data_IF_695472187549
#
_entry.id   IF_695472187549
#
_cell.length_a   1.000
_cell.length_b   1.000
_cell.length_c   1.000
_cell.angle_alpha   90.00
_cell.angle_beta   90.00
_cell.angle_gamma   90.00
#
_symmetry.space_group_name_H-M   'P 1'
#
loop_
_entity.id
_entity.type
_entity.pdbx_description
1 polymer ?
#
# COMPACT_ATOMS: atom_id res chain seq x y z
N UNK A 1 -10.51 19.29 11.89
CA UNK A 1 -10.78 20.73 12.40
C UNK A 1 -11.00 21.62 11.73
N UNK A 2 -9.75 21.88 11.03
CA UNK A 2 -9.62 23.22 9.99
C UNK A 2 -10.02 23.24 8.63
N UNK A 3 -10.46 21.82 8.14
CA UNK A 3 -11.36 21.19 7.00
C UNK A 3 -12.90 21.78 6.75
N UNK A 4 -13.27 21.61 8.68
CA UNK A 4 -14.47 21.72 8.40
C UNK A 4 -15.06 20.27 7.98
N UNK A 5 -14.51 18.46 7.88
CA UNK A 5 -14.66 18.09 7.34
C UNK A 5 -15.23 17.10 8.52
N UNK A 6 -16.52 16.27 8.09
CA UNK A 6 -16.97 15.44 9.76
C UNK A 6 -16.02 14.28 9.59
N UNK A 7 -15.85 13.40 10.86
CA UNK A 7 -15.03 12.68 11.39
C UNK A 7 -15.92 11.69 11.77
N UNK A 8 -15.89 10.18 11.28
CA UNK A 8 -16.13 9.32 11.99
C UNK A 8 -14.96 8.20 12.40
N UNK A 9 -15.08 7.94 14.00
CA UNK A 9 -14.70 6.56 14.68
C UNK A 9 -15.22 5.29 13.79
N UNK A 10 -13.39 4.50 12.69
CA UNK A 10 -14.20 3.35 12.53
C UNK A 10 -13.29 2.27 12.89
N UNK A 11 -12.52 2.73 13.90
CA UNK A 11 -11.65 1.28 14.00
C UNK A 11 -12.47 0.21 14.65
N UNK A 12 -14.11 0.15 15.10
CA UNK A 12 -14.15 -0.35 16.35
C UNK A 12 -14.97 -1.29 14.66
N UNK A 13 -14.96 -1.37 13.62
CA UNK A 13 -15.66 -1.66 12.60
C UNK A 13 -14.61 -2.86 12.02
N UNK A 14 -13.25 -2.51 12.24
CA UNK A 14 -11.97 -3.64 11.72
C UNK A 14 -12.05 -4.22 13.09
N UNK A 15 -11.86 -4.46 13.83
CA UNK A 15 -11.81 -5.25 15.48
C UNK A 15 -13.13 -5.82 15.64
N UNK A 16 -14.24 -5.40 15.02
CA UNK A 16 -15.32 -6.30 14.84
C UNK A 16 -15.54 -7.58 14.85
N UNK A 17 -16.57 -8.62 15.53
CA UNK A 17 -16.05 -9.73 14.66
C UNK A 17 -15.36 -10.91 14.96
N UNK A 18 -15.49 -12.09 14.81
CA UNK A 18 -14.37 -13.41 14.67
C UNK A 18 -13.16 -13.31 14.29
N UNK A 19 -11.99 -13.42 14.55
CA UNK A 19 -10.69 -13.08 13.68
C UNK A 19 -11.07 -14.07 12.27
N UNK A 20 -10.36 -13.97 11.33
CA UNK A 20 -10.49 -14.38 10.22
C UNK A 20 -9.89 -15.71 10.02
N UNK A 21 -11.03 -16.39 9.09
CA UNK A 21 -10.69 -17.78 8.92
C UNK A 21 -9.48 -18.44 8.65
N UNK A 22 -8.99 -19.42 8.90
CA UNK A 22 -7.25 -19.97 7.75
C UNK A 22 -7.85 -21.18 6.97
N UNK A 23 -7.72 -21.22 5.97
CA UNK A 23 -7.72 -21.91 4.86
C UNK A 23 -6.43 -22.45 4.16
N UNK A 24 -6.29 -23.69 4.68
CA UNK A 24 -4.99 -23.92 3.60
C UNK A 24 -5.25 -25.43 3.33
N UNK A 25 -4.55 -25.89 2.36
CA UNK A 25 -4.58 -26.56 1.21
C UNK A 25 -6.58 -27.45 0.98
N UNK A 26 -6.90 -26.31 1.21
CA UNK A 26 -8.33 -26.63 0.53
C UNK A 26 -9.51 -26.64 1.73
N UNK A 27 -8.81 -26.71 3.19
CA UNK A 27 -9.25 -27.46 4.43
C UNK A 27 -9.11 -25.65 5.32
N UNK A 28 -10.44 -25.87 6.01
CA UNK A 28 -10.67 -24.32 7.10
C UNK A 28 -9.92 -25.31 8.57
N UNK A 29 -9.11 -24.70 8.94
CA UNK A 29 -7.90 -25.00 9.63
C UNK A 29 -8.65 -24.18 11.36
N UNK A 30 -8.30 -25.08 12.28
CA UNK A 30 -8.67 -23.88 13.60
C UNK A 30 -7.20 -23.80 13.80
N UNK A 31 -6.32 -22.70 14.69
CA UNK A 31 -4.99 -22.83 15.00
C UNK A 31 -4.22 -23.38 16.01
N UNK A 32 -5.33 -24.88 16.48
CA UNK A 32 -4.70 -25.73 16.86
C UNK A 32 -4.29 -26.83 15.82
N UNK A 33 -5.50 -26.80 14.71
CA UNK A 33 -5.01 -27.73 13.88
C UNK A 33 -3.90 -27.22 13.05
N UNK A 34 -4.32 -26.26 12.66
CA UNK A 34 -2.82 -25.33 12.25
C UNK A 34 -1.47 -25.39 12.72
N UNK A 35 -1.35 -25.59 13.89
CA UNK A 35 -0.64 -25.96 14.58
C UNK A 35 0.36 -27.25 14.59
N UNK A 36 -0.40 -28.48 14.35
CA UNK A 36 -0.05 -29.29 13.95
C UNK A 36 -0.14 -30.28 12.60
N UNK A 37 -0.67 -28.77 11.92
CA UNK A 37 -0.74 -29.75 10.46
C UNK A 37 0.74 -30.21 9.75
N UNK A 38 0.62 -30.94 8.72
CA UNK A 38 2.01 -31.32 8.16
C UNK A 38 2.46 -30.79 7.31
N UNK A 39 1.54 -29.84 6.69
CA UNK A 39 2.27 -28.76 6.04
C UNK A 39 2.14 -27.28 6.23
N UNK A 40 2.41 -27.04 7.87
CA UNK A 40 3.01 -26.14 8.15
C UNK A 40 4.75 -25.84 8.35
N UNK A 41 4.84 -25.10 7.19
CA UNK A 41 7.06 -24.64 7.30
C UNK A 41 7.27 -24.07 8.33
N UNK A 42 6.36 -23.63 9.08
CA UNK A 42 7.34 -22.95 10.44
C UNK A 42 7.70 -23.80 11.44
N UNK A 43 8.72 -22.93 11.67
CA UNK A 43 9.80 -23.38 13.37
C UNK A 43 8.64 -23.80 14.22
N UNK A 44 8.83 -24.77 14.76
CA UNK A 44 8.09 -25.18 16.38
C UNK A 44 7.71 -23.52 16.87
N UNK A 45 8.21 -22.43 17.31
CA UNK A 45 7.57 -21.50 17.85
C UNK A 45 6.98 -20.65 17.23
N UNK A 46 6.77 -20.63 16.06
CA UNK A 46 5.68 -19.79 15.37
C UNK A 46 4.74 -20.88 14.63
N UNK A 47 4.27 -22.22 14.99
CA UNK A 47 3.49 -23.04 14.42
C UNK A 47 1.86 -22.50 14.47
N UNK A 48 1.94 -21.90 15.78
CA UNK A 48 0.57 -21.35 16.25
C UNK A 48 -0.19 -20.19 15.76
N UNK A 49 1.45 -19.63 14.63
CA UNK A 49 0.90 -18.04 14.56
C UNK A 49 0.56 -18.15 12.77
N UNK A 50 -0.36 -16.93 12.70
CA UNK A 50 -0.93 -17.21 11.57
C UNK A 50 -0.14 -16.93 10.66
N UNK A 51 -0.47 -17.22 9.34
CA UNK A 51 1.21 -17.28 8.41
C UNK A 51 1.45 -15.36 8.05
N UNK A 52 0.41 -14.92 7.62
CA UNK A 52 0.43 -13.35 7.92
C UNK A 52 0.47 -12.27 8.65
N UNK A 53 0.75 -12.53 9.86
CA UNK A 53 2.06 -12.48 10.97
C UNK A 53 2.91 -12.42 11.46
N UNK A 54 3.21 -13.91 10.90
CA UNK A 54 4.98 -13.91 11.11
C UNK A 54 6.02 -12.85 10.42
N UNK A 55 5.88 -12.74 9.14
CA UNK A 55 7.00 -11.80 8.47
C UNK A 55 6.35 -10.47 9.30
N UNK A 56 5.78 -9.68 9.50
CA UNK A 56 5.75 -8.49 10.68
C UNK A 56 6.33 -8.53 11.93
N UNK A 57 5.73 -9.73 12.72
CA UNK A 57 6.59 -10.07 14.16
C UNK A 57 8.28 -10.78 13.93
N UNK A 58 8.57 -10.74 12.98
CA UNK A 58 9.94 -11.03 12.21
C UNK A 58 10.60 -9.85 12.39
N UNK A 59 9.94 -8.81 11.44
CA UNK A 59 10.49 -7.10 11.26
C UNK A 59 10.60 -6.54 12.82
N UNK A 60 9.32 -6.85 13.33
CA UNK A 60 10.01 -6.27 14.64
C UNK A 60 11.76 -6.85 15.60
N UNK A 61 11.84 -7.44 15.23
CA UNK A 61 13.21 -8.05 16.15
C UNK A 61 14.43 -7.58 15.12
N UNK A 62 14.05 -6.59 14.33
CA UNK A 62 15.22 -5.84 13.71
C UNK A 62 15.78 -4.74 15.02
N UNK A 63 17.59 -4.78 14.81
CA UNK A 63 17.77 -3.64 15.85
C UNK A 63 16.81 -2.61 15.81
N UNK A 64 16.97 -2.19 16.51
CA UNK A 64 16.34 -0.69 17.11
C UNK A 64 16.89 0.48 16.06
N UNK A 65 16.16 1.41 15.51
CA UNK A 65 16.56 2.16 14.28
C UNK A 65 17.18 3.68 15.62
N UNK A 66 18.61 3.97 15.62
CA UNK A 66 18.87 5.01 16.27
C UNK A 66 18.07 6.43 16.36
N UNK A 67 17.67 6.57 14.91
CA UNK A 67 16.55 7.49 14.59
C UNK A 67 15.82 7.14 13.92
N UNK A 68 14.55 6.96 13.58
CA UNK A 68 13.64 6.37 12.94
C UNK A 68 13.37 7.28 12.05
N UNK A 69 13.88 8.67 12.11
CA UNK A 69 13.43 9.56 11.06
C UNK A 69 14.44 9.84 10.01
N UNK A 70 15.92 8.79 10.49
CA UNK A 70 17.03 8.92 9.58
C UNK A 70 17.44 7.54 9.41
N UNK A 71 16.34 6.90 9.03
CA UNK A 71 16.43 5.47 8.72
C UNK A 71 17.06 4.83 7.38
N UNK A 72 17.16 6.23 6.44
CA UNK A 72 17.97 5.72 5.23
C UNK A 72 19.00 5.96 5.24
N UNK A 73 19.65 6.72 6.47
CA UNK A 73 20.84 7.09 6.51
C UNK A 73 22.43 5.78 6.53
N UNK A 74 23.53 6.19 5.89
CA UNK A 74 24.44 5.36 5.60
C UNK A 74 24.84 4.02 6.31
N UNK A 75 24.89 4.49 7.60
CA UNK A 75 25.05 3.64 9.07
C UNK A 75 24.21 2.40 9.22
N UNK A 76 23.06 2.82 8.68
CA UNK A 76 21.68 1.56 8.83
C UNK A 76 22.06 0.59 7.33
N UNK A 77 23.07 0.59 6.46
CA UNK A 77 23.21 0.22 5.15
C UNK A 77 23.61 -1.27 5.64
N UNK A 78 23.60 -1.63 6.68
CA UNK A 78 24.01 -3.45 6.96
C UNK A 78 22.34 -3.66 7.17
N UNK A 79 21.42 -3.48 7.49
CA UNK A 79 20.16 -3.45 7.32
C UNK A 79 19.29 -3.58 5.84
N UNK A 80 20.54 -2.49 4.80
CA UNK A 80 19.06 -2.24 3.38
C UNK A 80 19.66 -3.75 2.82
N UNK A 81 19.05 -4.69 3.22
CA UNK A 81 19.13 -6.38 2.34
C UNK A 81 17.74 -6.66 1.67
N UNK A 82 17.83 -7.73 0.79
CA UNK A 82 16.38 -7.74 0.98
C UNK A 82 16.04 -8.70 1.78
N UNK A 83 14.38 -8.51 2.17
CA UNK A 83 13.94 -8.90 3.44
C UNK A 83 13.89 -10.67 3.30
N UNK A 84 14.01 -11.15 2.46
CA UNK A 84 13.46 -12.57 2.25
C UNK A 84 15.35 -13.10 2.92
N UNK A 85 16.16 -12.49 2.92
CA UNK A 85 17.67 -12.67 3.36
C UNK A 85 17.73 -12.80 5.13
N UNK A 86 16.45 -11.52 5.82
CA UNK A 86 16.65 -11.44 6.84
C UNK A 86 15.77 -12.56 7.31
N UNK A 87 14.43 -12.61 6.80
CA UNK A 87 13.55 -13.81 7.28
C UNK A 87 14.31 -14.85 7.02
N UNK A 88 15.58 -15.49 6.75
CA UNK A 88 16.38 -16.84 6.23
C UNK A 88 17.26 -17.02 7.60
N UNK A 89 17.60 -15.60 8.09
CA UNK A 89 18.37 -15.22 9.14
C UNK A 89 17.65 -15.71 10.31
N UNK A 90 16.67 -15.46 10.57
CA UNK A 90 15.23 -15.80 11.56
C UNK A 90 15.09 -17.04 11.86
N UNK A 91 15.64 -18.30 10.45
CA UNK A 91 15.28 -19.79 10.97
C UNK A 91 14.30 -19.58 9.92
N UNK A 92 13.25 -18.96 9.03
CA UNK A 92 12.19 -19.27 8.21
C UNK A 92 13.07 -20.17 6.58
N UNK A 93 12.29 -21.06 6.34
CA UNK A 93 12.61 -22.04 4.91
C UNK A 93 12.08 -21.30 3.91
N UNK A 94 12.30 -20.87 2.43
CA UNK A 94 11.86 -20.71 1.28
C UNK A 94 10.32 -20.49 1.61
N UNK A 95 9.98 -22.15 1.38
CA UNK A 95 8.78 -22.61 2.19
C UNK A 95 7.91 -21.71 2.67
N UNK A 96 8.20 -21.37 4.07
CA UNK A 96 7.76 -20.58 5.14
C UNK A 96 7.87 -19.03 4.82
N UNK A 97 8.78 -18.75 3.96
CA UNK A 97 9.04 -17.27 3.68
C UNK A 97 7.94 -16.86 2.97
N UNK A 98 7.59 -18.14 1.67
CA UNK A 98 6.55 -17.84 0.70
C UNK A 98 5.06 -17.51 1.26
N UNK A 99 4.53 -18.47 2.24
CA UNK A 99 3.56 -18.47 2.61
C UNK A 99 3.58 -17.44 4.02
N UNK A 100 4.72 -16.69 4.93
CA UNK A 100 4.45 -15.77 5.49
C UNK A 100 4.68 -14.61 5.07
N UNK A 101 5.14 -14.37 3.96
CA UNK A 101 5.15 -13.00 3.00
C UNK A 101 5.15 -12.81 1.63
N UNK A 102 5.41 -13.44 0.97
CA UNK A 102 4.98 -13.92 -0.42
C UNK A 102 4.04 -13.77 -1.12
N UNK A 103 3.11 -14.68 -0.37
CA UNK A 103 1.80 -14.87 -1.06
C UNK A 103 1.00 -13.29 -0.36
N UNK A 104 0.84 -12.11 0.38
CA UNK A 104 0.27 -11.19 0.20
C UNK A 104 1.19 -10.00 0.88
N UNK A 105 2.13 -9.79 0.09
CA UNK A 105 3.54 -8.75 0.37
C UNK A 105 2.68 -7.25 0.93
N UNK A 106 3.43 -7.03 2.63
CA UNK A 106 3.27 -5.89 2.55
C UNK A 106 3.69 -4.55 1.34
N UNK A 107 5.13 -5.06 1.43
CA UNK A 107 5.87 -4.07 0.60
C UNK A 107 6.50 -4.85 -0.64
N UNK A 108 7.20 -4.73 -2.08
CA UNK A 108 7.31 -5.58 -3.15
C UNK A 108 6.71 -6.51 -3.27
N UNK A 109 7.40 -6.78 -4.48
CA UNK A 109 6.22 -8.28 -5.63
C UNK A 109 6.11 -9.21 -4.36
N UNK A 110 7.41 -9.70 -3.87
CA UNK A 110 7.83 -10.76 -2.81
C UNK A 110 8.73 -10.19 -2.02
N UNK A 111 9.11 -11.71 -0.95
CA UNK A 111 10.27 -10.57 -0.24
C UNK A 111 11.67 -10.75 -0.63
N UNK A 112 11.94 -10.86 -1.51
CA UNK A 112 13.58 -10.60 -2.47
C UNK A 112 13.55 -9.30 -2.92
N UNK A 113 12.26 -9.15 -3.37
CA UNK A 113 12.20 -7.71 -4.20
C UNK A 113 12.37 -6.09 -3.11
N UNK A 114 11.90 -6.47 -1.86
CA UNK A 114 11.78 -5.30 -0.56
C UNK A 114 13.07 -5.01 0.24
N UNK A 115 13.45 -4.11 0.07
CA UNK A 115 14.42 -4.09 1.68
C UNK A 115 13.79 -4.29 2.78
N UNK A 116 14.41 -4.80 3.67
CA UNK A 116 14.80 -5.13 4.97
C UNK A 116 14.62 -4.03 5.95
N UNK A 117 15.79 -3.18 5.47
CA UNK A 117 16.10 -1.63 6.41
C UNK A 117 14.12 -0.66 6.73
N UNK A 118 13.88 -0.80 4.78
CA UNK A 118 12.03 -0.40 4.86
C UNK A 118 11.29 -1.14 5.85
N UNK A 119 11.13 -2.31 5.81
CA UNK A 119 10.44 -3.01 6.75
C UNK A 119 10.87 -3.06 8.23
N UNK A 120 11.80 -2.64 8.70
CA UNK A 120 12.29 -2.27 10.16
C UNK A 120 11.50 -0.36 10.28
N UNK A 121 11.86 -0.23 9.65
CA UNK A 121 11.19 1.39 9.49
C UNK A 121 9.85 1.35 9.81
N UNK A 122 8.97 0.71 9.08
CA UNK A 122 7.61 0.33 8.67
C UNK A 122 7.13 -0.39 10.10
N UNK A 123 7.78 -1.51 10.69
CA UNK A 123 7.36 -1.67 11.90
C UNK A 123 7.56 -0.35 13.22
N UNK A 124 8.77 -0.02 13.03
CA UNK A 124 8.74 1.46 14.04
C UNK A 124 7.66 2.07 13.73
N UNK A 125 6.92 2.50 12.58
CA UNK A 125 6.24 3.38 12.19
C UNK A 125 4.74 3.34 12.73
N UNK A 126 4.29 1.82 12.54
CA UNK A 126 3.16 0.95 12.69
C UNK A 126 3.24 0.87 14.19
N UNK A 127 4.36 0.67 14.85
CA UNK A 127 3.88 0.35 16.36
C UNK A 127 4.02 1.77 17.21
N UNK A 128 4.72 3.17 16.86
CA UNK A 128 3.98 4.07 16.86
C UNK A 128 3.07 4.50 17.25
N UNK A 129 2.26 4.18 15.95
CA UNK A 129 0.62 4.29 15.57
C UNK A 129 -0.25 3.64 16.55
N UNK A 130 0.38 2.59 16.73
CA UNK A 130 -0.37 1.47 17.73
C UNK A 130 -0.33 1.78 19.45
N UNK A 131 0.89 2.97 19.51
CA UNK A 131 1.29 3.26 20.92
C UNK A 131 0.12 4.35 21.33
N UNK A 132 -0.56 5.43 20.09
CA UNK A 132 -1.31 6.71 20.05
C UNK A 132 -2.34 6.16 20.44
N UNK A 133 -3.11 5.13 20.22
CA UNK A 133 -4.48 4.44 20.42
C UNK A 133 -4.98 3.79 19.45
N UNK A 134 -6.16 2.92 20.12
CA UNK A 134 -6.69 2.33 19.47
C UNK A 134 -7.98 2.62 18.26
N UNK A 135 -8.13 3.85 18.45
CA UNK A 135 -8.81 4.69 17.75
C UNK A 135 -8.69 5.13 16.34
N UNK A 136 -9.04 4.60 15.48
CA UNK A 136 -9.24 5.28 14.16
C UNK A 136 -10.08 6.08 13.18
N UNK A 137 -9.80 6.77 12.51
CA UNK A 137 -10.75 8.03 12.08
C UNK A 137 -11.09 7.81 10.42
N UNK A 138 -11.99 7.86 9.50
CA UNK A 138 -12.25 7.94 8.05
C UNK A 138 -13.18 9.12 8.30
N UNK A 139 -13.21 9.78 7.16
CA UNK A 139 -13.99 11.20 6.71
C UNK A 139 -15.37 10.36 6.55
N UNK A 140 -16.51 10.87 7.10
CA UNK A 140 -17.84 10.21 6.39
C UNK A 140 -18.42 10.90 5.39
N UNK A 141 -18.71 9.16 4.67
CA UNK A 141 -19.04 9.62 2.76
C UNK A 141 -17.60 9.32 2.37
N UNK A 142 -16.70 9.52 2.93
CA UNK A 142 -15.28 8.78 2.33
C UNK A 142 -14.13 9.58 2.26
N UNK A 143 -13.04 9.11 2.44
CA UNK A 143 -11.79 10.17 2.20
C UNK A 143 -11.41 11.12 1.27
N UNK A 144 -12.09 10.67 0.27
CA UNK A 144 -12.34 11.83 -1.19
C UNK A 144 -12.72 13.25 -0.48
N UNK A 145 -13.35 13.44 0.38
CA UNK A 145 -13.65 15.08 0.98
C UNK A 145 -13.13 15.91 1.58
N UNK A 146 -12.16 14.95 2.09
CA UNK A 146 -10.81 15.53 3.07
C UNK A 146 -10.42 16.76 1.17
N UNK A 147 -9.97 15.90 0.20
CA UNK A 147 -9.33 16.63 -0.38
C UNK A 147 -10.16 17.68 -1.84
N UNK A 148 -11.61 17.25 -1.71
CA UNK A 148 -12.64 18.20 -2.00
C UNK A 148 -12.77 19.68 -1.17
N UNK A 149 -12.83 19.21 0.17
CA UNK A 149 -12.32 20.01 1.00
C UNK A 149 -11.23 21.45 0.84
N UNK A 150 -10.46 20.38 0.66
CA UNK A 150 -8.85 20.88 0.23
C UNK A 150 -8.58 22.22 -0.65
N UNK A 151 -9.20 21.69 -1.82
CA UNK A 151 -9.60 22.08 -3.32
C UNK A 151 -10.69 23.68 -3.04
N UNK A 152 -11.69 23.36 -2.30
CA UNK A 152 -12.51 24.13 -2.53
C UNK A 152 -11.85 25.90 -1.59
N UNK A 153 -10.42 25.49 -1.08
CA UNK A 153 -10.28 26.96 -0.29
C UNK A 153 -9.11 27.42 -0.86
N UNK A 154 -8.81 26.22 -2.14
CA UNK A 154 -7.13 26.91 -3.40
C UNK A 154 -8.30 28.69 -3.82
N UNK A 155 -7.20 29.53 -3.65
CA UNK A 155 -7.71 30.76 -4.69
C UNK A 155 -7.39 30.81 -6.07
N UNK A 156 -6.27 29.76 -6.65
CA UNK A 156 -6.56 29.60 -7.60
C UNK A 156 -7.27 28.34 -8.71
N UNK A 157 -7.29 28.48 -9.97
CA UNK A 157 -8.31 27.11 -10.50
C UNK A 157 -7.53 25.62 -10.41
N UNK A 158 -8.38 24.86 -10.33
CA UNK A 158 -7.87 23.44 -10.93
C UNK A 158 -8.19 22.99 -11.68
N UNK A 159 -8.05 22.27 -12.99
CA UNK A 159 -8.28 22.28 -14.09
C UNK A 159 -7.78 20.54 -14.10
N UNK A 160 -8.78 20.15 -14.15
CA UNK A 160 -8.80 18.88 -14.09
C UNK A 160 -8.84 18.32 -15.67
N UNK A 161 -8.89 17.01 -16.14
CA UNK A 161 -8.55 16.62 -17.45
C UNK A 161 -7.07 17.04 -18.12
N UNK A 162 -6.56 17.47 -17.54
CA UNK A 162 -5.38 18.29 -18.05
C UNK A 162 -3.76 17.63 -17.76
N UNK A 163 -3.77 16.11 -18.04
CA UNK A 163 -2.38 15.52 -18.34
C UNK A 163 -1.55 16.32 -18.43
N UNK A 164 -0.19 16.67 -17.80
CA UNK A 164 0.96 17.30 -17.98
C UNK A 164 1.68 16.33 -19.12
N UNK A 165 2.46 17.13 -20.12
CA UNK A 165 3.67 16.25 -20.94
C UNK A 165 4.85 16.55 -20.99
N UNK A 166 5.43 17.68 -20.48
CA UNK A 166 6.77 18.44 -20.72
C UNK A 166 6.39 19.93 -19.20
N UNK A 167 8.12 19.79 -18.59
CA UNK A 167 8.02 20.94 -18.15
C UNK A 167 9.45 21.33 -18.18
N UNK A 168 9.71 22.44 -19.18
CA UNK A 168 10.49 23.14 -19.58
C UNK A 168 11.12 24.52 -18.87
N UNK A 169 12.17 24.87 -19.72
CA UNK A 169 12.98 26.33 -18.67
C UNK A 169 12.06 26.99 -19.42
N UNK A 170 11.77 28.18 -18.68
CA UNK A 170 11.19 29.38 -18.94
C UNK A 170 11.41 30.67 -17.86
N UNK A 171 12.88 31.64 -19.28
CA UNK A 171 13.19 32.86 -18.09
C UNK A 171 13.39 32.43 -16.90
N UNK A 172 13.31 32.76 -15.78
CA UNK A 172 13.30 32.54 -14.23
C UNK A 172 12.88 30.82 -13.87
N UNK A 173 11.80 30.45 -14.18
CA UNK A 173 10.55 29.92 -13.95
C UNK A 173 10.46 28.67 -14.86
N UNK A 174 9.26 28.05 -15.04
CA UNK A 174 9.45 26.83 -15.96
C UNK A 174 7.76 27.19 -16.99
N UNK A 175 7.98 26.36 -18.32
CA UNK A 175 6.80 26.55 -18.80
C UNK A 175 6.54 24.78 -18.92
N UNK A 176 4.88 24.66 -18.32
CA UNK A 176 4.13 23.37 -17.96
C UNK A 176 3.30 23.41 -19.33
N UNK A 177 3.72 21.92 -20.38
CA UNK A 177 2.97 22.02 -21.07
C UNK A 177 1.75 20.43 -20.99
N UNK A 178 0.49 20.60 -20.79
CA UNK A 178 -0.34 19.69 -21.09
C UNK A 178 -0.47 18.80 -22.36
N UNK A 179 -0.70 17.50 -22.39
CA UNK A 179 -1.41 16.68 -23.72
C UNK A 179 -2.30 17.11 -24.44
N UNK A 180 -2.90 18.21 -24.14
CA UNK A 180 -3.36 18.18 -24.99
C UNK A 180 -3.46 19.96 -25.81
N UNK A 181 -2.24 20.43 -25.18
CA UNK A 181 -1.44 21.21 -26.12
C UNK A 181 -1.53 23.34 -25.32
N UNK A 182 -2.04 22.87 -24.09
CA UNK A 182 -2.57 24.12 -23.74
C UNK A 182 -1.13 24.07 -22.53
N UNK A 183 -0.67 25.41 -22.05
CA UNK A 183 0.56 25.67 -21.96
C UNK A 183 0.58 26.79 -20.99
N UNK A 184 1.03 26.75 -19.71
CA UNK A 184 0.80 27.58 -18.49
C UNK A 184 2.26 27.58 -17.73
N UNK A 185 2.99 28.83 -17.47
CA UNK A 185 4.14 29.76 -17.31
C UNK A 185 4.21 29.96 -15.97
N UNK A 186 5.05 29.51 -15.19
CA UNK A 186 5.13 29.74 -13.50
C UNK A 186 6.44 30.36 -13.25
N UNK A 187 6.71 30.79 -12.27
CA UNK A 187 7.90 31.07 -11.21
C UNK A 187 8.39 29.83 -10.42
N UNK A 188 7.35 28.83 -9.98
CA UNK A 188 7.47 27.72 -9.58
C UNK A 188 6.59 26.85 -9.51
N UNK A 189 6.86 25.10 -9.44
CA UNK A 189 6.12 24.06 -9.37
C UNK A 189 6.16 23.35 -8.44
N UNK A 190 5.32 22.73 -7.93
CA UNK A 190 4.89 21.67 -7.28
C UNK A 190 4.23 20.18 -7.97
N UNK A 191 5.60 19.19 -7.70
CA UNK A 191 4.82 18.26 -8.22
C UNK A 191 4.35 17.03 -7.19
N UNK A 192 3.58 16.76 -7.45
CA UNK A 192 2.99 15.76 -6.00
C UNK A 192 2.48 14.21 -6.80
N UNK A 193 2.81 14.24 -8.17
CA UNK A 193 2.72 13.10 -8.46
C UNK A 193 3.76 12.03 -8.14
N UNK A 194 2.61 10.63 -7.98
CA UNK A 194 3.45 9.28 -7.95
C UNK A 194 4.26 9.19 -9.10
N UNK A 195 5.54 8.62 -8.89
CA UNK A 195 6.75 8.52 -9.78
C UNK A 195 6.44 8.05 -11.17
N UNK A 196 5.57 6.96 -11.46
CA UNK A 196 4.99 6.38 -12.05
C UNK A 196 4.57 7.21 -13.39
N UNK A 197 3.67 8.02 -12.91
CA UNK A 197 2.73 9.40 -13.66
C UNK A 197 4.18 10.09 -13.96
N UNK A 198 4.69 10.47 -12.91
CA UNK A 198 5.82 11.77 -13.42
C UNK A 198 7.17 11.31 -14.47
N UNK A 199 7.17 9.69 -14.16
CA UNK A 199 8.22 9.11 -15.47
C UNK A 199 7.75 9.58 -16.88
N UNK A 200 6.49 9.87 -16.88
CA UNK A 200 5.63 10.53 -18.17
C UNK A 200 6.13 11.72 -18.67
N UNK A 201 6.45 12.66 -18.28
CA UNK A 201 6.62 13.57 -18.20
C UNK A 201 8.08 14.59 -18.82
N UNK A 202 7.83 14.87 -19.88
CA UNK A 202 9.43 15.10 -20.26
C UNK A 202 10.07 16.39 -19.38
N UNK A 203 11.38 16.40 -18.49
CA UNK A 203 11.65 17.72 -17.61
C UNK A 203 13.09 17.63 -18.62
N UNK A 204 12.44 19.27 -19.29
CA UNK A 204 13.84 20.02 -19.62
C UNK A 204 14.51 20.71 -19.01
N UNK A 205 15.15 19.90 -17.55
CA UNK A 205 16.21 20.57 -16.84
C UNK A 205 17.40 19.48 -16.51
N UNK A 206 18.04 19.79 -16.36
CA UNK A 206 19.35 19.38 -15.72
C UNK A 206 19.60 18.43 -14.08
N UNK A 207 18.94 16.98 -13.93
CA UNK A 207 18.51 16.16 -12.67
C UNK A 207 19.98 15.28 -12.27
N UNK A 208 20.06 15.75 -11.18
CA UNK A 208 21.46 15.35 -10.44
C UNK A 208 21.30 13.64 -10.98
N UNK A 209 22.13 12.73 -11.29
CA UNK A 209 22.21 11.37 -11.61
C UNK A 209 21.85 10.96 -10.41
N UNK A 210 22.31 10.87 -9.01
CA UNK A 210 21.26 9.92 -8.11
C UNK A 210 19.65 10.22 -8.21
N UNK A 211 19.10 11.86 -8.11
CA UNK A 211 17.89 11.62 -8.04
C UNK A 211 17.56 11.32 -9.63
N UNK A 212 17.56 11.70 -10.62
CA UNK A 212 17.52 10.44 -11.35
C UNK A 212 17.09 9.17 -12.15
N UNK A 213 17.99 8.62 -10.81
CA UNK A 213 18.05 7.22 -10.55
C UNK A 213 16.78 6.87 -9.90
N UNK A 214 16.55 7.55 -8.79
CA UNK A 214 15.59 7.56 -7.66
C UNK A 214 14.17 7.73 -8.05
N UNK A 215 14.05 8.61 -9.30
CA UNK A 215 13.33 8.90 -9.92
C UNK A 215 12.77 7.48 -10.80
N UNK A 216 13.72 7.13 -11.94
CA UNK A 216 13.16 6.44 -12.46
C UNK A 216 13.16 4.70 -11.93
N UNK A 217 13.78 4.41 -10.61
CA UNK A 217 13.92 2.96 -10.65
C UNK A 217 13.15 2.86 -8.97
N UNK A 218 12.77 3.97 -8.74
CA UNK A 218 11.98 3.57 -7.14
C UNK A 218 10.40 2.81 -7.90
N UNK A 219 9.95 1.72 -7.04
CA UNK A 219 9.13 0.65 -7.38
C UNK A 219 7.62 1.31 -6.86
N UNK A 220 6.65 0.92 -7.72
CA UNK A 220 5.49 1.19 -7.02
C UNK A 220 4.44 -0.56 -6.41
N UNK A 221 3.72 -0.16 -5.62
CA UNK A 221 3.56 -1.75 -4.58
C UNK A 221 1.89 -1.74 -5.54
N UNK A 222 2.62 -3.52 -6.43
CA UNK A 222 1.37 -3.88 -7.37
C UNK A 222 0.28 -4.24 -6.29
N UNK A 223 -1.01 -3.66 -6.65
CA UNK A 223 -1.98 -4.08 -5.72
C UNK A 223 -3.54 -4.31 -6.49
N UNK A 224 -3.96 -5.07 -6.82
CA UNK A 224 -5.82 -5.30 -7.63
C UNK A 224 -6.69 -5.44 -6.41
N UNK A 225 -7.59 -4.98 -6.43
CA UNK A 225 -8.71 -5.40 -5.46
C UNK A 225 -9.93 -5.77 -6.46
N UNK A 226 -10.47 -7.18 -5.80
CA UNK A 226 -12.12 -7.45 -6.42
C UNK A 226 -13.29 -7.08 -5.18
N UNK A 227 -13.93 -6.43 -5.13
CA UNK A 227 -15.62 -6.46 -4.48
C UNK A 227 -16.31 -7.26 -4.56
N UNK A 228 -17.03 -8.26 -3.62
CA UNK A 228 -18.29 -8.91 -3.69
C UNK A 228 -19.09 -8.71 -3.01
N UNK A 229 -20.39 -8.74 -3.60
CA UNK A 229 -21.06 -8.94 -2.87
C UNK A 229 -21.73 -10.32 -2.65
N UNK A 230 -22.64 -10.46 -1.27
CA UNK A 230 -23.30 -12.00 -1.33
C UNK A 230 -24.47 -11.26 -1.12
N UNK A 231 -25.74 -12.84 -1.58
CA UNK A 231 -27.06 -12.51 -1.30
C UNK A 231 -27.70 -13.28 0.23
N UNK A 232 -26.55 -13.52 0.41
CA UNK A 232 -27.24 -14.23 1.73
C UNK A 232 -25.85 -14.04 3.03
N UNK A 233 -26.10 -13.79 4.32
CA UNK A 233 -24.73 -14.05 5.06
C UNK A 233 -24.19 -15.26 5.34
N UNK A 234 -23.97 -16.12 4.19
CA UNK A 234 -22.77 -17.53 4.53
C UNK A 234 -22.18 -17.46 5.68
N UNK A 235 -21.30 -16.89 6.45
CA UNK A 235 -20.89 -17.40 7.49
C UNK A 235 -21.48 -17.38 8.92
N UNK A 236 -23.06 -17.02 9.12
CA UNK A 236 -24.05 -17.99 9.67
C UNK A 236 -24.21 -18.89 9.47
N UNK A 237 -24.36 -19.53 8.15
CA UNK A 237 -24.59 -21.02 7.94
C UNK A 237 -23.79 -21.68 8.51
N UNK A 238 -22.44 -21.39 7.85
CA UNK A 238 -20.88 -22.39 8.75
C UNK A 238 -20.18 -21.57 9.83
N UNK A 239 -21.30 -21.25 10.73
CA UNK A 239 -20.69 -20.12 11.91
C UNK A 239 -19.24 -19.55 11.93
N UNK A 240 -18.60 -19.45 11.25
CA UNK A 240 -17.35 -18.62 10.83
C UNK A 240 -17.07 -17.39 10.50
N UNK A 241 -15.94 -17.17 10.83
CA UNK A 241 -16.01 -15.76 9.91
C UNK A 241 -15.86 -15.55 8.79
N UNK A 242 -16.69 -13.95 8.46
CA UNK A 242 -17.06 -13.77 7.44
C UNK A 242 -15.78 -13.35 6.39
N UNK A 243 -14.49 -12.45 7.39
CA UNK A 243 -13.01 -12.81 6.68
C UNK A 243 -12.47 -14.08 6.88
N UNK A 244 -11.53 -14.17 5.77
CA UNK A 244 -10.48 -14.96 6.33
C UNK A 244 -9.04 -14.94 4.84
N UNK A 245 -8.42 -15.50 5.39
CA UNK A 245 -6.67 -16.22 5.13
C UNK A 245 -6.97 -17.78 4.25
N UNK A 246 -6.53 -17.49 2.90
CA UNK A 246 -6.20 -18.78 2.18
C UNK A 246 -4.78 -18.53 2.00
N UNK A 247 -4.26 -19.88 1.16
CA UNK A 247 -3.27 -20.14 0.67
C UNK A 247 -3.61 -20.16 -0.85
N UNK A 248 -4.40 -19.82 -1.47
CA UNK A 248 -4.98 -20.08 -2.90
C UNK A 248 -5.12 -18.44 -3.43
N UNK A 249 -5.76 -18.71 -4.36
CA UNK A 249 -5.89 -17.76 -5.50
C UNK A 249 -6.96 -16.49 -4.75
N UNK A 250 -7.33 -16.56 -3.84
CA UNK A 250 -8.11 -15.86 -2.74
C UNK A 250 -7.43 -14.70 -2.02
N UNK A 251 -6.36 -15.58 -1.53
CA UNK A 251 -5.31 -14.90 -0.51
C UNK A 251 -6.04 -14.05 0.92
N UNK A 252 -6.34 -13.15 0.83
CA UNK A 252 -7.34 -12.08 2.02
C UNK A 252 -8.61 -11.99 1.52
N UNK A 253 -9.53 -12.21 2.18
CA UNK A 253 -10.57 -11.94 2.30
C UNK A 253 -11.52 -10.79 3.24
N UNK A 254 -11.71 -10.01 2.98
CA UNK A 254 -11.99 -8.99 4.40
C UNK A 254 -12.86 -8.27 3.88
N UNK A 255 -13.90 -8.34 5.66
CA UNK A 255 -15.49 -8.39 5.48
C UNK A 255 -15.30 -7.03 5.24
N UNK A 256 -16.14 -6.21 4.80
CA UNK A 256 -16.32 -4.72 5.00
C UNK A 256 -17.85 -4.33 5.58
N UNK A 257 -17.48 -3.62 6.93
CA UNK A 257 -18.81 -3.22 7.58
C UNK A 257 -18.71 -2.06 7.74
N UNK A 258 -19.40 -1.44 6.62
CA UNK A 258 -19.98 -0.33 6.31
C UNK A 258 -21.56 0.29 6.43
N UNK A 259 -22.22 -1.01 6.83
CA UNK A 259 -23.57 -0.30 7.75
C UNK A 259 -24.15 0.45 8.63
N UNK A 260 -25.16 0.20 8.95
CA UNK A 260 -25.59 0.98 10.19
C UNK A 260 -24.92 0.55 11.60
N UNK A 261 -24.63 -0.57 11.79
CA UNK A 261 -24.16 -1.35 12.95
C UNK A 261 -22.94 -1.82 12.52
N UNK A 262 -22.07 -1.72 13.73
CA UNK A 262 -20.90 -2.53 13.11
C UNK A 262 -20.47 -4.00 12.89
N UNK A 263 -21.01 -4.88 13.15
CA UNK A 263 -21.47 -6.33 12.85
C UNK A 263 -21.98 -6.67 11.12
N UNK A 264 -22.99 -5.40 11.09
CA UNK A 264 -23.26 -5.46 9.38
C UNK A 264 -21.78 -5.84 8.04
N UNK A 265 -22.41 -6.71 7.98
CA UNK A 265 -21.38 -6.81 6.68
C UNK A 265 -21.94 -6.18 5.44
N UNK A 266 -21.56 -5.53 4.73
CA UNK A 266 -22.11 -4.74 3.45
C UNK A 266 -21.28 -5.49 2.24
N UNK A 267 -20.29 -5.60 2.47
CA UNK A 267 -19.30 -6.34 1.10
C UNK A 267 -17.91 -7.54 1.76
N UNK A 268 -17.26 -7.98 0.28
CA UNK A 268 -16.80 -8.46 0.72
C UNK A 268 -15.43 -7.80 0.28
N UNK A 269 -14.25 -7.34 0.44
CA UNK A 269 -13.02 -7.13 -0.30
C UNK A 269 -11.61 -8.15 -0.33
N UNK A 270 -11.69 -9.12 -1.46
CA UNK A 270 -10.38 -9.61 -2.35
C UNK A 270 -9.74 -8.78 -2.35
N UNK A 271 -8.26 -9.17 -2.09
CA UNK A 271 -7.17 -7.92 -2.22
C UNK A 271 -5.73 -8.92 -2.71
N UNK A 272 -5.61 -8.67 -4.16
CA UNK A 272 -3.98 -9.34 -4.56
C UNK A 272 -3.04 -8.34 -4.17
N UNK A 273 -1.76 -8.31 -3.94
CA UNK A 273 -0.66 -8.09 -3.66
C UNK A 273 0.62 -8.79 -4.55
N UNK A 274 1.61 -7.63 -4.78
CA UNK A 274 2.63 -8.11 -5.38
C UNK A 274 2.18 -9.04 -6.66
N UNK A 275 3.20 -10.37 -6.81
CA UNK A 275 3.01 -11.27 -8.10
C UNK A 275 1.48 -11.79 -8.37
N UNK A 276 0.68 -11.72 -7.33
CA UNK A 276 -0.51 -12.18 -7.08
C UNK A 276 -1.23 -10.92 -8.09
N UNK A 277 -1.20 -9.58 -7.63
CA UNK A 277 -1.63 -8.68 -8.22
C UNK A 277 -1.48 -8.63 -10.14
N UNK A 278 -0.20 -8.72 -10.31
CA UNK A 278 0.06 -8.94 -12.01
C UNK A 278 -0.60 -10.27 -12.20
N UNK A 279 -0.80 -11.33 -12.02
CA UNK A 279 -1.41 -12.39 -12.27
C UNK A 279 -3.13 -11.94 -12.03
N UNK A 280 -3.34 -11.39 -11.58
CA UNK A 280 -5.13 -10.93 -11.61
C UNK A 280 -5.18 -9.90 -13.04
N UNK A 281 -3.78 -9.13 -13.02
CA UNK A 281 -3.95 -7.89 -14.08
C UNK A 281 -3.54 -8.50 -15.47
N UNK A 282 -2.85 -9.87 -15.44
CA UNK A 282 -3.02 -10.62 -16.80
C UNK A 282 -4.30 -11.09 -17.25
N UNK A 283 -4.63 -11.48 -15.72
CA UNK A 283 -5.96 -12.65 -16.59
C UNK A 283 -7.29 -11.42 -16.60
N UNK A 284 -7.47 -10.54 -16.18
CA UNK A 284 -8.17 -9.68 -15.98
C UNK A 284 -9.30 -10.02 -15.36
N UNK A 285 -10.43 -8.62 -15.39
CA UNK A 285 -11.54 -8.88 -14.15
C UNK A 285 -12.41 -10.27 -14.42
N UNK A 286 -12.82 -10.81 -15.34
CA UNK A 286 -14.23 -11.49 -15.84
C UNK A 286 -13.22 -13.12 -15.46
N UNK A 287 -12.19 -13.29 -15.13
CA UNK A 287 -11.51 -14.43 -15.58
C UNK A 287 -10.88 -14.70 -13.91
N UNK A 288 -10.69 -13.37 -13.07
CA UNK A 288 -10.44 -13.28 -12.20
C UNK A 288 -11.71 -13.93 -11.00
N UNK A 289 -12.60 -12.78 -11.44
CA UNK A 289 -14.33 -13.24 -10.78
C UNK A 289 -14.45 -14.74 -10.70
N UNK A 290 -14.13 -15.22 -12.14
CA UNK A 290 -14.74 -16.93 -12.03
C UNK A 290 -13.51 -17.62 -11.48
N UNK A 291 -12.42 -17.60 -11.72
CA UNK A 291 -11.64 -17.77 -10.78
C UNK A 291 -11.96 -17.97 -8.93
N UNK A 292 -12.21 -16.91 -8.46
CA UNK A 292 -12.32 -16.05 -7.07
C UNK A 292 -13.32 -17.33 -6.77
N UNK A 293 -14.11 -16.46 -7.32
CA UNK A 293 -15.92 -17.52 -7.13
C UNK A 293 -16.09 -18.95 -7.26
N UNK A 294 -15.37 -19.45 -7.85
CA UNK A 294 -14.73 -21.30 -7.82
C UNK A 294 -14.07 -21.53 -6.99
N UNK A 295 -13.04 -20.77 -6.71
CA UNK A 295 -12.49 -21.35 -5.64
C UNK A 295 -12.99 -20.94 -4.00
N UNK A 296 -13.29 -19.82 -4.09
CA UNK A 296 -14.09 -19.70 -2.53
C UNK A 296 -15.30 -20.84 -2.57
N UNK A 297 -16.46 -21.18 -3.42
CA UNK A 297 -16.90 -21.82 -3.77
C UNK A 297 -16.62 -23.88 -3.29
N UNK A 298 -14.88 -23.83 -3.37
CA UNK A 298 -14.69 -25.23 -3.27
C UNK A 298 -14.29 -25.48 -1.17
N UNK A 299 -13.33 -24.38 -1.15
CA UNK A 299 -12.88 -23.97 0.22
C UNK A 299 -13.69 -23.74 1.10
N UNK A 300 -14.75 -23.23 0.90
CA UNK A 300 -16.00 -22.67 1.58
C UNK A 300 -17.43 -22.56 0.92
N UNK A 301 -17.59 -24.04 1.19
CA UNK A 301 -19.32 -24.70 0.24
C UNK A 301 -20.46 -23.58 0.70
N UNK A 302 -20.31 -23.19 1.85
CA UNK A 302 -21.56 -21.90 2.01
C UNK A 302 -21.43 -20.70 1.15
N UNK A 303 -20.37 -20.83 0.65
CA UNK A 303 -20.32 -19.47 -0.45
C UNK A 303 -20.73 -19.99 -2.04
N UNK A 304 -21.61 -20.84 -2.04
CA UNK A 304 -21.91 -21.38 -3.41
C UNK A 304 -22.87 -20.74 -4.01
N UNK A 305 -22.81 -19.84 -5.08
CA UNK A 305 -24.35 -19.14 -6.00
C UNK A 305 -24.47 -18.15 -5.22
N UNK A 306 -23.52 -17.58 -3.88
CA UNK A 306 -23.63 -16.31 -3.06
C UNK A 306 -23.00 -15.28 -3.67
N UNK A 307 -21.84 -15.14 -3.99
CA UNK A 307 -21.31 -14.18 -4.15
C UNK A 307 -21.55 -13.66 -5.82
N UNK A 308 -21.51 -12.26 -5.67
CA UNK A 308 -21.50 -11.51 -6.42
C UNK A 308 -20.73 -10.77 -6.93
N UNK A 309 -19.74 -10.66 -8.13
CA UNK A 309 -19.03 -9.36 -8.52
C UNK A 309 -19.40 -7.84 -8.42
N UNK A 310 -18.91 -6.85 -7.88
CA UNK A 310 -19.18 -5.30 -7.73
C UNK A 310 -18.37 -4.89 -8.06
N UNK A 311 -16.98 -4.45 -7.98
CA UNK A 311 -16.19 -3.63 -8.79
C UNK A 311 -15.01 -4.06 -8.29
N UNK A 312 -13.84 -4.28 -9.45
CA UNK A 312 -13.03 -4.07 -9.46
C UNK A 312 -11.39 -3.08 -9.91
N UNK A 313 -10.33 -3.24 -8.98
CA UNK A 313 -9.92 -2.14 -9.49
C UNK A 313 -8.15 -2.54 -9.06
N UNK A 314 -7.37 -2.42 -10.25
CA UNK A 314 -5.88 -2.19 -10.71
C UNK A 314 -5.75 -1.38 -9.99
N UNK A 315 -4.81 -0.52 -9.21
CA UNK A 315 -3.88 0.62 -8.90
C UNK A 315 -2.45 0.24 -9.77
N UNK A 316 -2.14 -1.08 -10.50
CA UNK A 316 -0.73 -1.10 -10.72
C UNK A 316 -1.23 -0.66 -12.53
N UNK A 317 -2.46 -0.77 -13.16
CA UNK A 317 -3.08 -0.39 -14.06
C UNK A 317 -3.52 1.40 -14.47
N UNK A 318 -3.80 1.69 -13.29
CA UNK A 318 -4.27 3.40 -13.25
C UNK A 318 -3.12 4.03 -13.59
N UNK A 319 -3.14 4.73 -14.65
CA UNK A 319 -2.31 5.46 -15.56
C UNK A 319 -1.41 6.41 -14.82
N UNK A 320 -2.10 7.23 -14.17
CA UNK A 320 -1.87 8.18 -13.16
C UNK A 320 -1.17 7.81 -12.05
N UNK A 321 -1.12 6.05 -11.33
CA UNK A 321 -1.03 5.89 -10.31
C UNK A 321 0.20 4.75 -10.48
N UNK A 322 0.29 3.59 -11.10
CA UNK A 322 1.13 2.84 -11.73
C UNK A 322 1.56 2.08 -10.62
N UNK A 323 0.75 1.74 -9.24
CA UNK A 323 0.78 1.36 -8.01
C UNK A 323 0.04 1.91 -6.81
N UNK A 324 0.54 1.18 -5.46
CA UNK A 324 -0.79 1.71 -4.56
C UNK A 324 0.36 2.49 -3.78
N UNK A 325 1.64 2.45 -3.95
CA UNK A 325 2.73 3.08 -2.56
C UNK A 325 4.11 3.06 -3.28
N UNK A 326 5.28 3.66 -3.06
CA UNK A 326 6.06 3.41 -3.12
C UNK A 326 7.10 2.30 -2.23
N UNK A 327 7.85 1.96 -2.68
CA UNK A 327 8.48 0.93 -1.82
C UNK A 327 10.10 1.22 -2.35
N UNK A 328 10.96 0.49 -1.69
CA UNK A 328 12.11 0.91 -1.68
C UNK A 328 13.17 -1.10 -1.93
N UNK A 329 13.90 -1.57 -3.07
CA UNK A 329 14.61 -2.66 -2.95
C UNK A 329 15.69 -2.44 -2.21
N UNK A 330 16.42 -3.82 -1.71
CA UNK A 330 17.91 -3.51 -0.86
C UNK A 330 18.86 -2.88 -1.53
N UNK A 331 19.26 -1.74 -0.76
CA UNK A 331 20.70 -0.83 -1.68
C UNK A 331 19.36 0.21 -1.87
N UNK A 332 18.42 0.50 -2.27
CA UNK A 332 17.58 1.55 -2.48
C UNK A 332 17.48 2.68 -1.44
N UNK A 333 17.16 2.28 -0.63
CA UNK A 333 16.84 3.44 0.80
C UNK A 333 17.83 4.07 1.33
N UNK A 334 18.91 3.81 1.32
CA UNK A 334 20.39 4.14 1.65
C UNK A 334 21.04 5.19 0.45
N UNK A 335 20.33 4.73 -0.80
CA UNK A 335 20.78 5.62 -2.24
C UNK A 335 20.43 6.15 -2.68
N UNK A 336 18.56 6.59 -2.46
CA UNK A 336 17.65 7.33 -3.13
C UNK A 336 16.87 8.47 -2.19
N UNK A 337 16.48 7.93 -1.05
CA UNK A 337 15.34 8.90 -0.29
C UNK A 337 16.12 10.16 -0.30
N UNK A 338 17.12 10.08 0.49
CA UNK A 338 18.05 11.27 0.71
C UNK A 338 17.67 12.29 -0.40
N UNK A 339 18.04 12.10 -1.83
CA UNK A 339 18.02 12.73 -3.41
C UNK A 339 16.43 12.89 -3.74
N UNK A 340 15.71 12.23 -3.47
CA UNK A 340 14.05 12.00 -3.96
C UNK A 340 12.95 13.01 -3.82
N UNK A 341 13.63 14.44 -3.04
CA UNK A 341 13.00 15.75 -2.64
C UNK A 341 13.27 16.55 -3.10
N UNK A 342 14.24 16.49 -3.60
CA UNK A 342 15.51 17.76 -3.78
C UNK A 342 14.86 18.49 -4.90
N UNK A 343 14.89 19.86 -4.76
CA UNK A 343 14.06 20.86 -5.85
C UNK A 343 15.12 20.75 -7.16
N UNK A 344 14.61 20.50 -8.22
CA UNK A 344 15.33 20.59 -9.45
C UNK A 344 14.62 21.92 -10.60
N UNK A 345 16.09 23.42 -10.67
CA UNK A 345 15.89 24.60 -10.86
C UNK A 345 14.30 24.64 -10.28
N UNK A 346 13.08 25.34 -10.74
CA UNK A 346 11.99 25.98 -10.26
C UNK A 346 11.07 24.61 -9.73
N UNK A 347 11.48 23.48 -10.12
CA UNK A 347 10.30 21.59 -9.96
C UNK A 347 10.99 21.48 -8.56
N UNK A 348 9.85 21.54 -7.49
CA UNK A 348 10.27 21.07 -6.05
C UNK A 348 8.98 19.75 -5.95
N UNK A 349 9.35 19.33 -5.26
CA UNK A 349 8.44 17.59 -5.45
C UNK A 349 8.16 17.30 -3.74
N UNK A 350 7.06 16.75 -3.79
CA UNK A 350 6.40 16.48 -2.71
C UNK A 350 5.86 14.79 -3.12
N UNK A 351 5.17 14.58 -1.70
CA UNK A 351 4.22 13.21 -2.19
C UNK A 351 4.88 12.23 -1.42
N UNK A 352 3.96 11.05 -0.90
CA UNK A 352 4.47 10.46 0.22
C UNK A 352 6.16 9.40 -0.08
N UNK A 353 6.20 9.65 -1.08
CA UNK A 353 7.58 9.03 -1.84
C UNK A 353 8.78 9.81 -1.66
N UNK A 354 8.86 10.93 -0.98
CA UNK A 354 9.52 12.41 -0.64
C UNK A 354 9.53 12.39 0.61
N UNK A 355 8.69 12.07 1.37
CA UNK A 355 8.35 12.22 2.87
C UNK A 355 9.86 10.63 3.69
N UNK A 356 10.29 11.19 4.20
CA UNK A 356 11.51 10.21 5.60
C UNK A 356 10.53 9.55 6.91
N UNK A 357 9.70 10.31 7.52
CA UNK A 357 9.28 10.01 8.77
C UNK A 357 7.80 9.40 8.99
N UNK A 358 6.99 9.81 7.83
CA UNK A 358 5.94 8.88 7.73
C UNK A 358 5.72 8.35 5.96
N UNK A 359 4.62 7.51 6.43
CA UNK A 359 4.23 6.51 4.99
C UNK A 359 2.73 7.76 4.97
N UNK A 360 2.04 7.18 3.95
CA UNK A 360 0.68 7.00 3.28
C UNK A 360 0.15 8.48 3.07
N UNK A 361 -1.05 9.04 3.46
CA UNK A 361 -1.73 10.18 3.64
C UNK A 361 -0.80 11.86 4.72
N UNK A 362 -0.58 10.99 5.86
CA UNK A 362 0.30 11.66 6.63
C UNK A 362 2.05 12.04 5.73
N UNK A 363 2.58 10.98 4.95
CA UNK A 363 3.87 11.35 4.23
C UNK A 363 3.72 12.38 3.51
N UNK A 364 2.20 12.09 2.49
CA UNK A 364 1.66 13.29 2.04
C UNK A 364 1.64 14.38 2.33
N UNK A 365 1.13 14.70 3.25
CA UNK A 365 0.81 15.83 3.89
C UNK A 365 2.48 16.86 4.50
N UNK A 366 2.70 15.88 5.33
CA UNK A 366 4.38 16.34 5.84
C UNK A 366 5.19 17.20 4.41
N UNK A 367 5.38 15.83 3.39
CA UNK A 367 5.91 16.55 2.09
C UNK A 367 5.25 17.62 2.04
N UNK A 368 4.24 18.05 1.89
CA UNK A 368 3.68 18.82 0.79
C UNK A 368 3.98 20.75 1.82
N UNK A 369 3.84 20.35 2.92
CA UNK A 369 4.06 21.50 3.96
C UNK A 369 5.40 21.93 3.55
N UNK A 370 6.42 21.11 3.75
CA UNK A 370 7.86 21.07 3.37
C UNK A 370 7.75 21.67 2.07
N UNK A 371 7.34 20.97 1.02
CA UNK A 371 7.45 21.64 -0.55
C UNK A 371 7.02 23.09 -0.65
N UNK A 372 5.95 23.26 0.62
CA UNK A 372 5.11 24.99 0.50
C UNK A 372 6.30 25.87 0.99
N UNK A 373 6.61 25.17 2.15
CA UNK A 373 7.89 26.21 2.76
C UNK A 373 9.01 26.50 1.67
N UNK A 374 9.07 25.89 0.41
CA UNK A 374 10.59 25.74 -0.24
C UNK A 374 10.03 27.06 -1.04
N UNK A 375 8.98 27.12 -1.29
CA UNK A 375 8.32 27.81 -2.39
C UNK A 375 7.45 29.20 -1.91
N UNK A 376 7.45 29.30 -0.85
CA UNK A 376 6.75 30.70 -0.35
C UNK A 376 8.66 31.48 0.23
N UNK A 377 8.33 32.28 -0.24
CA UNK A 377 9.66 33.62 -0.11
C UNK A 377 9.22 33.86 1.42
N UNK A 378 10.68 33.52 2.25
CA UNK A 378 10.55 34.48 3.57
C UNK A 378 10.44 35.52 3.83
#
# INVERSE_FOLDING_TARGET
KQLDVPMAEVGHRYRHGKPPGLYFAGEHLTREQWAQHAGNPFPAAMKSVMPAEIAFALASKNPPLADWTQWYAAENGALDIPFAQFLAQQGLSEEAIALAYNHIPYHGRDAGDVSNLLMAFNSGFVGSQMAAGPESFAAEGGNYKITDAMAARLKGDVLLDSPVAAIEPEGKGALVTCRDGARYAADKIVSSLPLPAFRQIELGFDVPKDQAEAHAETPYQPITIAHLTTSEPFWEQDGQSPSMWSDGFSSQVIAQRYGETADEVTGLMVQARGNLALEWDELGQDAVYDRLISELGKIRPATKGKLKPRHFHSWTQEEFSGGAWAYYKAGQATRFLAAMANPVGPVHFCGEHTEYSARGVEGALASAERAALEVVPA
#
